data_IF_895575282396
#
_entry.id   IF_895575282396
#
_cell.length_a   1.000
_cell.length_b   1.000
_cell.length_c   1.000
_cell.angle_alpha   90.00
_cell.angle_beta   90.00
_cell.angle_gamma   90.00
#
_symmetry.space_group_name_H-M   'P 1'
#
loop_
_entity.id
_entity.type
_entity.pdbx_description
1 polymer ?
#
# COMPACT_ATOMS: atom_id res chain seq x y z
N UNK A 1 25.85 3.29 21.48
CA UNK A 1 25.40 3.45 19.74
C UNK A 1 24.65 5.01 19.59
N UNK A 2 24.96 6.11 19.69
CA UNK A 2 24.04 6.95 19.05
C UNK A 2 23.56 7.28 17.57
N UNK A 3 22.39 6.51 17.62
CA UNK A 3 21.71 6.54 16.27
C UNK A 3 21.69 7.96 15.85
N UNK A 4 22.42 8.35 14.41
CA UNK A 4 21.95 9.60 13.95
C UNK A 4 20.38 9.74 12.79
N UNK A 5 19.42 9.70 13.02
CA UNK A 5 18.43 9.47 12.36
C UNK A 5 18.06 10.61 11.77
N UNK A 6 19.16 12.23 11.84
CA UNK A 6 18.67 13.19 10.83
C UNK A 6 19.92 12.43 9.60
N UNK A 7 20.41 11.92 9.43
CA UNK A 7 21.23 11.57 7.85
C UNK A 7 20.60 10.12 7.48
N UNK A 8 19.40 9.79 8.21
CA UNK A 8 18.33 8.49 7.55
C UNK A 8 18.02 8.59 6.15
N UNK A 9 18.05 8.14 5.34
CA UNK A 9 17.95 8.47 3.73
C UNK A 9 16.93 7.00 3.32
N UNK A 10 16.95 5.99 3.86
CA UNK A 10 16.07 4.70 3.84
C UNK A 10 15.71 4.32 5.33
N UNK A 11 14.32 4.82 4.96
CA UNK A 11 13.59 3.29 6.87
C UNK A 11 12.64 2.04 5.84
N UNK A 12 13.06 0.81 6.95
CA UNK A 12 11.82 -0.10 6.40
C UNK A 12 11.76 -0.30 7.71
N UNK A 13 10.36 -0.35 7.80
CA UNK A 13 9.51 -1.65 9.10
C UNK A 13 8.87 -1.72 8.53
N UNK A 14 8.63 -2.93 9.71
CA UNK A 14 7.39 -3.94 10.05
C UNK A 14 5.93 -3.17 10.58
N UNK A 15 5.48 -2.84 9.95
CA UNK A 15 3.90 -2.48 10.09
C UNK A 15 3.22 -2.95 10.80
N UNK A 16 3.55 -4.30 11.61
CA UNK A 16 2.83 -4.75 12.63
C UNK A 16 3.71 -5.15 13.92
N UNK A 17 5.02 -4.67 14.03
CA UNK A 17 5.76 -4.08 15.08
C UNK A 17 4.97 -3.35 16.28
N UNK A 18 3.78 -3.74 17.00
CA UNK A 18 3.16 -3.03 17.87
C UNK A 18 4.12 -2.01 18.88
N UNK A 19 5.65 -3.03 19.14
CA UNK A 19 6.76 -2.22 19.92
C UNK A 19 6.90 -1.07 19.22
N UNK A 20 7.32 -1.40 18.36
CA UNK A 20 8.24 -0.41 17.07
C UNK A 20 7.79 0.95 16.80
N UNK A 21 6.46 0.54 16.25
CA UNK A 21 5.30 1.50 15.41
C UNK A 21 5.24 2.98 16.16
N UNK A 22 5.34 3.12 17.56
CA UNK A 22 4.95 4.25 18.16
C UNK A 22 6.15 5.01 18.11
N UNK A 23 7.48 4.63 17.72
CA UNK A 23 8.58 4.91 17.84
C UNK A 23 8.71 5.65 16.12
N UNK A 24 8.03 5.40 15.59
CA UNK A 24 8.09 5.79 14.09
C UNK A 24 7.60 7.04 13.68
N UNK A 25 6.66 7.61 14.34
CA UNK A 25 6.82 9.20 13.86
C UNK A 25 8.14 9.67 14.51
N UNK A 26 8.23 9.80 15.73
CA UNK A 26 9.84 10.44 15.99
C UNK A 26 11.09 10.15 15.07
N UNK A 27 11.18 8.83 15.11
CA UNK A 27 12.06 8.99 13.71
C UNK A 27 12.01 9.65 12.61
N UNK A 28 11.13 9.62 11.70
CA UNK A 28 10.30 10.24 10.75
C UNK A 28 10.63 11.93 10.68
N UNK A 29 10.27 12.31 12.55
CA UNK A 29 10.32 13.98 12.19
C UNK A 29 12.14 14.37 12.28
N UNK A 30 12.89 13.21 13.14
CA UNK A 30 14.39 13.51 13.05
C UNK A 30 15.07 13.71 11.96
N UNK A 31 13.80 12.55 10.99
CA UNK A 31 14.88 12.54 9.39
C UNK A 31 13.93 13.16 8.35
N UNK A 32 13.21 14.07 8.60
CA UNK A 32 12.50 14.89 7.62
C UNK A 32 13.14 15.70 6.51
N UNK A 33 13.81 15.85 6.60
CA UNK A 33 15.26 16.44 5.31
C UNK A 33 16.02 15.56 4.65
N UNK A 34 15.90 14.50 4.67
CA UNK A 34 16.92 13.29 4.52
C UNK A 34 16.46 11.85 4.22
N UNK A 35 15.22 12.03 4.59
CA UNK A 35 14.28 10.63 4.39
C UNK A 35 13.99 10.62 2.97
N UNK A 36 14.34 9.67 2.02
CA UNK A 36 14.38 9.45 0.96
C UNK A 36 13.09 8.42 0.34
N UNK A 37 13.21 7.29 1.20
CA UNK A 37 12.38 5.81 0.84
C UNK A 37 12.01 5.73 2.72
N UNK A 38 10.87 5.34 1.77
CA UNK A 38 9.46 4.52 3.39
C UNK A 38 9.32 3.41 2.87
N UNK A 39 9.64 2.18 3.29
CA UNK A 39 8.70 1.06 3.46
C UNK A 39 8.41 0.33 4.24
N UNK A 40 7.02 0.60 4.91
CA UNK A 40 5.96 -0.04 5.77
C UNK A 40 5.72 -1.21 5.27
N UNK A 41 6.89 -2.49 5.09
CA UNK A 41 6.97 -3.70 4.42
C UNK A 41 6.65 -4.79 5.90
N UNK A 42 5.97 -6.09 5.49
CA UNK A 42 6.52 -7.26 5.94
C UNK A 42 7.03 -8.30 5.49
N UNK A 43 8.39 -9.15 6.34
CA UNK A 43 8.34 -10.43 5.19
C UNK A 43 7.65 -11.15 6.07
N UNK A 44 7.30 -11.23 7.18
CA UNK A 44 6.53 -11.93 8.09
C UNK A 44 4.84 -11.53 7.54
N UNK A 45 4.22 -12.39 7.16
CA UNK A 45 2.73 -12.27 6.28
C UNK A 45 2.12 -13.46 6.93
N UNK A 46 2.40 -13.99 8.33
CA UNK A 46 1.29 -15.13 8.46
C UNK A 46 1.28 -15.02 10.42
N UNK A 47 1.44 -13.79 10.59
CA UNK A 47 1.53 -13.89 12.45
C UNK A 47 0.57 -12.85 12.50
N UNK A 48 0.57 -11.66 12.27
CA UNK A 48 -0.25 -10.52 12.75
C UNK A 48 -1.00 -9.55 12.14
N UNK A 49 -1.97 -8.89 13.11
CA UNK A 49 -3.11 -8.24 13.04
C UNK A 49 -2.46 -7.09 11.82
N UNK A 50 -3.49 -6.37 11.22
CA UNK A 50 -3.09 -4.98 10.21
C UNK A 50 -3.70 -3.55 11.43
N UNK A 51 -2.51 -3.04 11.50
CA UNK A 51 -2.13 -2.14 12.76
C UNK A 51 -2.97 -0.44 11.81
N UNK A 52 -3.42 0.10 12.65
CA UNK A 52 -4.02 1.10 11.55
C UNK A 52 -2.47 2.19 11.41
N UNK A 53 -2.39 2.87 10.51
CA UNK A 53 -1.27 4.47 9.92
C UNK A 53 -1.99 5.34 10.48
N UNK A 54 -2.78 5.81 10.28
CA UNK A 54 -3.52 7.48 10.29
C UNK A 54 -3.10 7.42 11.64
N UNK A 55 -3.02 7.40 12.49
CA UNK A 55 -2.77 7.68 13.90
C UNK A 55 -1.17 7.44 14.63
N UNK A 56 -0.47 6.87 13.59
CA UNK A 56 1.17 6.55 13.64
C UNK A 56 1.64 6.79 12.65
N UNK A 57 1.09 7.67 12.01
CA UNK A 57 2.15 8.40 10.85
C UNK A 57 1.63 9.50 9.80
N UNK A 58 2.54 10.46 9.89
CA UNK A 58 2.32 11.82 8.83
C UNK A 58 3.27 11.68 8.17
N UNK A 59 3.32 11.75 6.57
CA UNK A 59 4.13 11.87 5.51
C UNK A 59 4.41 12.97 5.63
N UNK A 60 3.49 14.52 6.33
CA UNK A 60 3.75 15.87 5.84
C UNK A 60 4.97 16.77 5.55
N UNK A 61 5.79 16.31 6.51
CA UNK A 61 6.87 16.83 6.90
C UNK A 61 8.02 15.99 6.13
N UNK A 62 7.85 15.21 5.40
CA UNK A 62 8.75 14.18 4.82
C UNK A 62 9.23 15.06 2.96
N UNK A 63 10.29 16.29 3.39
CA UNK A 63 10.53 16.80 2.26
C UNK A 63 11.12 16.46 1.23
N UNK A 64 11.88 15.44 1.31
CA UNK A 64 12.63 14.58 0.02
C UNK A 64 12.10 13.44 0.12
N UNK A 65 11.23 13.15 0.65
CA UNK A 65 10.69 11.57 0.12
C UNK A 65 10.19 11.31 -1.05
N UNK A 66 10.60 10.49 -1.90
CA UNK A 66 10.14 9.42 -3.46
C UNK A 66 9.95 8.36 -3.31
N UNK A 67 9.73 7.81 -2.48
CA UNK A 67 9.00 6.38 -2.40
C UNK A 67 8.25 6.21 -1.16
N UNK A 68 7.23 5.89 -1.39
CA UNK A 68 6.81 5.42 -0.06
C UNK A 68 5.63 3.57 -0.54
N UNK A 69 5.86 2.63 0.33
CA UNK A 69 5.55 1.82 -0.14
C UNK A 69 4.94 1.01 1.21
N UNK A 70 3.89 0.48 1.29
CA UNK A 70 2.97 -0.22 2.10
C UNK A 70 2.91 -1.62 1.91
N UNK A 71 2.65 -2.55 2.86
CA UNK A 71 1.72 -3.84 3.15
C UNK A 71 0.92 -3.94 4.12
N UNK A 72 -0.48 -4.38 3.47
CA UNK A 72 -1.32 -4.07 4.46
C UNK A 72 -2.03 -5.74 3.92
N UNK A 73 -2.94 -6.14 5.45
CA UNK A 73 -3.53 -7.21 5.21
C UNK A 73 -4.90 -6.43 5.45
N UNK A 74 -6.00 -7.28 4.63
CA UNK A 74 -7.38 -6.82 4.16
C UNK A 74 -8.05 -8.20 4.65
N UNK A 75 -9.14 -8.36 5.66
CA UNK A 75 -9.82 -8.89 5.68
C UNK A 75 -10.85 -8.60 5.38
N UNK A 76 -12.00 -9.76 4.60
CA UNK A 76 -13.23 -9.54 3.94
C UNK A 76 -14.27 -9.96 4.98
N UNK A 77 -14.30 -10.65 6.25
CA UNK A 77 -14.87 -11.28 6.71
C UNK A 77 -14.72 -10.59 8.60
N UNK A 78 -16.04 -10.28 9.05
CA UNK A 78 -16.10 -10.20 10.21
C UNK A 78 -15.76 -11.41 11.19
N UNK A 79 -14.96 -10.77 12.02
CA UNK A 79 -15.13 -11.60 13.17
C UNK A 79 -16.52 -11.64 14.25
N UNK A 80 -17.11 -12.50 14.25
CA UNK A 80 -18.71 -12.00 15.21
C UNK A 80 -18.51 -11.04 16.03
N UNK A 81 -19.38 -9.76 15.65
CA UNK A 81 -19.04 -8.79 16.56
C UNK A 81 -17.99 -7.47 16.77
N UNK A 82 -17.22 -7.84 15.02
CA UNK A 82 -16.38 -7.05 14.90
C UNK A 82 -16.58 -6.09 14.16
N UNK A 83 -16.59 -4.85 13.78
CA UNK A 83 -16.97 -3.39 12.94
C UNK A 83 -15.49 -4.00 11.79
N UNK A 84 -15.67 -3.68 10.39
CA UNK A 84 -14.41 -3.93 9.42
C UNK A 84 -13.51 -3.21 9.59
N UNK A 85 -12.14 -3.61 9.45
CA UNK A 85 -11.26 -2.59 9.60
C UNK A 85 -11.72 -1.92 8.22
N UNK A 86 -11.57 -0.75 8.24
CA UNK A 86 -11.05 -0.03 7.11
C UNK A 86 -9.80 0.85 6.68
N UNK A 87 -9.17 -0.41 6.04
CA UNK A 87 -7.71 -0.32 6.09
C UNK A 87 -7.69 0.77 4.81
N UNK A 88 -7.92 0.55 4.01
CA UNK A 88 -8.08 1.38 2.78
C UNK A 88 -8.30 2.76 3.11
N UNK A 89 -9.65 3.04 4.02
CA UNK A 89 -9.34 4.06 4.45
C UNK A 89 -8.49 4.69 5.42
N UNK A 90 -8.19 4.26 6.36
CA UNK A 90 -6.88 4.74 6.94
C UNK A 90 -5.28 4.84 6.06
N UNK A 91 -4.84 4.42 5.05
CA UNK A 91 -4.11 4.37 3.98
C UNK A 91 -4.47 5.68 3.18
N UNK A 92 -5.66 5.90 3.09
CA UNK A 92 -6.05 7.73 2.58
C UNK A 92 -5.96 8.49 3.80
N UNK A 93 -6.14 8.82 4.93
CA UNK A 93 -5.70 9.28 5.64
C UNK A 93 -4.48 9.37 5.85
N UNK A 94 -3.72 8.55 5.50
CA UNK A 94 -1.90 8.68 5.55
C UNK A 94 -1.47 9.42 4.23
N UNK A 95 -2.38 8.91 3.52
CA UNK A 95 -1.95 9.37 1.98
C UNK A 95 -1.86 10.99 1.52
N UNK A 96 -3.14 11.49 2.62
CA UNK A 96 -3.83 12.59 2.78
C UNK A 96 -3.04 13.76 3.25
N UNK A 97 -1.90 13.42 3.89
CA UNK A 97 -0.78 14.01 4.65
C UNK A 97 -0.33 14.13 4.02
N UNK A 98 0.30 13.99 2.60
CA UNK A 98 1.24 14.28 1.74
C UNK A 98 0.69 15.60 1.23
N UNK A 99 2.30 16.43 1.17
CA UNK A 99 1.53 17.79 0.12
C UNK A 99 1.43 18.14 -0.64
N UNK A 100 0.62 18.77 -1.60
CA UNK A 100 0.59 18.93 -2.86
C UNK A 100 1.89 19.19 -3.84
N UNK A 101 3.10 19.86 -2.85
CA UNK A 101 4.09 20.32 -3.14
C UNK A 101 5.02 19.11 -2.42
N UNK A 102 5.45 18.18 -3.29
CA UNK A 102 5.91 16.63 -2.92
C UNK A 102 6.90 16.40 -4.10
N UNK A 103 7.98 15.27 -3.51
CA UNK A 103 8.47 14.78 -4.39
C UNK A 103 8.81 13.19 -4.69
N UNK A 104 7.89 12.59 -4.04
CA UNK A 104 6.99 11.56 -4.52
C UNK A 104 7.12 10.78 -5.89
N UNK A 105 8.18 9.93 -6.40
CA UNK A 105 7.71 9.04 -7.61
C UNK A 105 7.27 8.08 -8.06
N UNK A 106 6.87 7.44 -6.70
CA UNK A 106 7.18 5.68 -6.55
C UNK A 106 5.85 5.61 -5.59
N UNK A 107 4.55 5.35 -5.48
CA UNK A 107 3.97 4.40 -4.52
C UNK A 107 3.75 3.08 -4.94
N UNK A 108 4.30 2.28 -3.75
CA UNK A 108 4.14 0.78 -4.05
C UNK A 108 2.87 -0.02 -2.55
N UNK A 109 1.86 -0.31 -3.11
CA UNK A 109 0.88 -1.31 -2.12
C UNK A 109 0.87 -2.66 -2.62
N UNK A 110 1.08 -3.28 -1.71
CA UNK A 110 1.60 -4.86 -1.76
C UNK A 110 -0.01 -5.02 -0.28
N UNK A 111 -1.39 -5.53 -1.13
CA UNK A 111 -2.15 -6.16 -0.34
C UNK A 111 -2.80 -7.70 -0.02
N UNK A 112 -2.42 -8.13 0.54
CA UNK A 112 -2.69 -9.62 1.25
C UNK A 112 -4.58 -9.33 1.59
N UNK A 113 -5.42 -9.84 1.01
CA UNK A 113 -6.87 -10.03 1.31
C UNK A 113 -7.41 -10.99 1.68
N UNK A 114 -7.57 -11.25 2.61
CA UNK A 114 -8.40 -12.79 3.20
C UNK A 114 -9.82 -12.54 3.02
N UNK A 115 -10.36 -13.33 2.86
CA UNK A 115 -11.83 -13.27 2.93
C UNK A 115 -11.96 -15.12 2.04
N UNK A 116 -13.70 -14.92 1.99
CA UNK A 116 -14.64 -15.57 0.79
C UNK A 116 -15.49 -15.08 0.06
N UNK A 117 -15.61 -15.62 -1.13
CA UNK A 117 -16.68 -14.95 -2.02
C UNK A 117 -18.06 -14.70 -0.81
N UNK A 118 -18.82 -13.79 -1.03
CA UNK A 118 -18.55 -12.71 -1.74
C UNK A 118 -17.69 -11.79 -1.69
N UNK A 119 -16.90 -12.15 -0.63
CA UNK A 119 -15.50 -10.89 -0.25
C UNK A 119 -16.70 -9.61 0.58
N UNK A 120 -17.74 -10.07 1.17
CA UNK A 120 -18.50 -8.70 2.02
C UNK A 120 -17.49 -7.35 2.43
N UNK A 121 -17.69 -6.50 1.99
CA UNK A 121 -16.75 -5.12 2.82
C UNK A 121 -15.42 -5.03 2.26
N UNK A 122 -14.80 -5.70 1.40
CA UNK A 122 -13.72 -5.46 0.75
C UNK A 122 -13.47 -4.43 -0.40
N UNK A 123 -14.70 -5.04 -1.37
CA UNK A 123 -15.15 -4.22 -2.67
C UNK A 123 -15.33 -2.85 -1.72
N UNK A 124 -16.36 -2.83 -0.94
CA UNK A 124 -17.11 -1.64 -0.59
C UNK A 124 -15.79 -0.50 0.11
N UNK A 125 -14.55 -0.77 0.20
CA UNK A 125 -13.34 0.29 1.07
C UNK A 125 -13.57 1.52 0.13
N UNK A 126 -13.09 2.19 0.45
CA UNK A 126 -12.71 4.08 -0.24
C UNK A 126 -11.45 3.66 -1.73
N UNK A 127 -11.50 2.67 -2.23
CA UNK A 127 -10.78 2.33 -3.25
C UNK A 127 -10.95 3.49 -4.32
N UNK A 128 -11.82 4.32 -4.34
CA UNK A 128 -11.99 5.28 -5.09
C UNK A 128 -11.19 6.54 -4.51
N UNK A 129 -11.33 7.11 -3.78
CA UNK A 129 -10.45 7.90 -2.87
C UNK A 129 -9.60 7.62 -2.55
N UNK A 130 -8.62 6.33 -2.26
CA UNK A 130 -7.21 6.01 -2.55
C UNK A 130 -6.48 6.69 -4.15
N UNK A 131 -7.67 6.17 -5.22
CA UNK A 131 -7.28 6.56 -6.57
C UNK A 131 -6.90 8.28 -6.59
N UNK A 132 -7.69 9.29 -6.09
CA UNK A 132 -8.01 10.39 -6.07
C UNK A 132 -6.77 10.89 -4.92
N UNK A 133 -6.41 10.37 -4.33
CA UNK A 133 -5.19 10.95 -3.32
C UNK A 133 -3.97 10.80 -4.07
N UNK A 134 -4.00 9.92 -4.75
CA UNK A 134 -2.51 9.11 -5.89
C UNK A 134 -2.55 9.95 -6.94
N UNK A 135 -3.71 10.03 -7.42
CA UNK A 135 -3.83 11.50 -8.61
C UNK A 135 -3.52 12.78 -8.02
N UNK A 136 -4.16 13.55 -6.57
CA UNK A 136 -3.95 14.85 -5.69
C UNK A 136 -2.00 14.44 -5.57
N UNK A 137 -1.21 13.34 -5.14
CA UNK A 137 -0.21 13.21 -5.16
C UNK A 137 0.87 13.69 -6.31
N UNK A 138 0.54 13.20 -7.57
CA UNK A 138 0.89 13.32 -8.63
C UNK A 138 1.30 14.65 -9.63
N UNK A 139 0.04 14.97 -9.27
CA UNK A 139 -0.15 16.59 -9.17
C UNK A 139 0.83 16.95 -10.53
N UNK A 140 0.18 16.47 -12.06
CA UNK A 140 0.85 16.37 -12.94
C UNK A 140 2.33 15.96 -13.27
N UNK A 141 3.03 15.82 -12.51
CA UNK A 141 4.81 15.22 -12.64
C UNK A 141 4.17 13.09 -12.44
N UNK A 142 5.30 12.86 -13.26
CA UNK A 142 5.74 11.45 -13.43
C UNK A 142 5.59 10.88 -12.06
N UNK A 143 4.80 9.56 -12.34
CA UNK A 143 4.58 8.99 -11.04
C UNK A 143 4.35 7.63 -11.50
N UNK A 144 5.34 6.60 -10.85
CA UNK A 144 4.82 4.90 -11.20
C UNK A 144 4.54 4.56 -10.00
N UNK A 145 2.91 4.10 -10.17
CA UNK A 145 2.11 3.19 -9.18
C UNK A 145 2.19 1.79 -9.14
N UNK A 146 2.21 1.16 -8.35
CA UNK A 146 2.65 -0.99 -8.33
C UNK A 146 1.61 -0.70 -7.18
N UNK A 147 0.34 -1.38 -8.02
CA UNK A 147 -0.28 -2.08 -6.84
C UNK A 147 -0.52 -3.85 -6.90
N UNK A 148 -0.26 -4.43 -6.08
CA UNK A 148 -0.33 -6.14 -5.97
C UNK A 148 -1.10 -6.46 -5.04
N UNK A 149 -2.01 -6.96 -5.22
CA UNK A 149 -3.12 -7.54 -4.47
C UNK A 149 -3.00 -9.70 -4.88
N UNK A 150 -2.97 -9.98 -3.74
CA UNK A 150 -2.90 -11.36 -2.75
C UNK A 150 -4.50 -11.75 -2.47
N UNK A 151 -4.99 -12.44 -3.35
CA UNK A 151 -6.60 -12.97 -2.42
C UNK A 151 -5.94 -14.60 -2.01
N UNK A 152 -6.66 -14.39 -0.69
CA UNK A 152 -6.34 -15.71 -0.20
C UNK A 152 -7.64 -16.21 0.97
N UNK A 153 -8.23 -17.36 0.95
CA UNK A 153 -9.21 -17.90 2.13
C UNK A 153 -9.04 -18.11 3.15
N UNK A 154 -7.80 -18.05 3.71
CA UNK A 154 -7.01 -18.43 5.12
C UNK A 154 -6.91 -20.35 4.91
N UNK A 155 -7.27 -21.13 4.05
CA UNK A 155 -7.44 -21.95 3.75
C UNK A 155 -6.62 -22.77 2.21
N UNK A 156 -5.38 -23.00 2.39
CA UNK A 156 -4.21 -23.42 1.35
C UNK A 156 -5.14 -23.85 0.42
N UNK A 157 -6.11 -24.97 0.23
CA UNK A 157 -6.65 -25.91 -0.90
C UNK A 157 -8.11 -26.11 -1.25
N UNK A 158 -8.23 -24.82 -1.11
CA UNK A 158 -10.19 -24.84 -1.76
C UNK A 158 -9.68 -24.12 -3.06
N UNK A 159 -10.55 -24.64 -4.23
CA UNK A 159 -10.26 -23.72 -5.24
C UNK A 159 -11.28 -22.18 -4.83
N UNK A 160 -10.68 -21.33 -5.47
CA UNK A 160 -11.27 -20.37 -4.71
C UNK A 160 -12.12 -19.09 -5.32
N UNK A 161 -12.87 -19.29 -5.37
CA UNK A 161 -14.76 -18.87 -5.99
C UNK A 161 -14.53 -17.07 -5.71
N UNK A 162 -14.16 -16.04 -6.63
CA UNK A 162 -14.77 -15.38 -6.84
C UNK A 162 -13.57 -14.49 -6.71
N UNK A 163 -12.02 -14.77 -6.42
CA UNK A 163 -11.22 -13.83 -6.89
C UNK A 163 -10.88 -12.86 -7.66
N UNK A 164 -11.16 -13.44 -8.96
CA UNK A 164 -10.86 -12.67 -10.53
C UNK A 164 -11.86 -11.45 -10.01
N UNK A 165 -13.39 -11.73 -9.96
CA UNK A 165 -14.29 -10.75 -9.41
C UNK A 165 -13.78 -9.88 -8.60
N UNK A 166 -12.89 -9.90 -7.30
CA UNK A 166 -12.67 -8.92 -6.42
C UNK A 166 -11.69 -8.00 -7.04
N UNK A 167 -10.43 -8.52 -7.77
CA UNK A 167 -9.38 -8.14 -8.43
C UNK A 167 -10.01 -7.32 -9.71
N UNK A 168 -10.95 -7.92 -10.55
CA UNK A 168 -11.49 -7.06 -11.23
C UNK A 168 -12.37 -5.93 -10.73
N UNK A 169 -13.22 -5.59 -9.85
CA UNK A 169 -13.85 -5.04 -9.09
C UNK A 169 -13.26 -3.95 -8.45
N UNK A 170 -11.72 -4.19 -8.01
CA UNK A 170 -10.85 -3.40 -7.37
C UNK A 170 -10.59 -2.55 -8.43
N UNK A 171 -9.96 -3.31 -9.36
CA UNK A 171 -9.10 -2.95 -10.97
C UNK A 171 -9.97 -1.86 -11.43
N UNK A 172 -11.61 -2.28 -11.51
CA UNK A 172 -12.56 -1.35 -12.07
C UNK A 172 -12.70 0.06 -11.73
N UNK A 173 -12.36 0.34 -10.09
CA UNK A 173 -11.92 1.39 -9.59
C UNK A 173 -11.23 2.39 -10.00
N UNK A 174 -10.20 1.43 -10.53
CA UNK A 174 -8.55 2.51 -10.82
C UNK A 174 -8.95 3.56 -12.15
N UNK A 175 -10.23 3.46 -12.60
CA UNK A 175 -10.57 3.80 -14.21
C UNK A 175 -10.57 5.16 -13.99
N UNK A 176 -10.47 6.29 -13.02
CA UNK A 176 -9.89 7.70 -13.11
C UNK A 176 -8.49 7.82 -13.18
N UNK A 177 -7.62 7.38 -13.38
CA UNK A 177 -6.43 7.07 -13.76
C UNK A 177 -5.78 6.93 -14.98
N UNK A 178 -6.83 6.69 -15.88
CA UNK A 178 -6.47 6.73 -17.75
C UNK A 178 -6.51 7.99 -17.95
N UNK A 179 -7.15 8.99 -17.45
CA UNK A 179 -6.98 10.57 -17.85
C UNK A 179 -6.25 10.93 -17.32
N UNK A 180 -5.04 10.30 -16.65
CA UNK A 180 -3.88 11.04 -15.97
C UNK A 180 -2.83 10.42 -16.75
N UNK A 181 -2.00 10.72 -17.60
CA UNK A 181 -1.03 9.60 -18.60
C UNK A 181 0.41 10.15 -18.04
N UNK A 182 0.42 11.17 -16.97
CA UNK A 182 1.81 11.13 -16.46
C UNK A 182 1.65 10.07 -15.28
N UNK A 183 0.83 9.23 -14.71
CA UNK A 183 0.61 8.12 -13.98
C UNK A 183 0.86 6.63 -14.65
N UNK A 184 1.79 6.27 -13.78
CA UNK A 184 2.10 4.78 -15.10
C UNK A 184 1.80 3.83 -14.27
N UNK A 185 0.63 3.10 -13.98
CA UNK A 185 -0.28 1.89 -13.07
C UNK A 185 -0.07 0.83 -13.22
N UNK A 186 0.76 0.11 -12.46
CA UNK A 186 0.58 -1.53 -13.06
C UNK A 186 -0.23 -2.20 -11.71
N UNK A 187 -0.89 -2.82 -11.92
CA UNK A 187 -1.79 -3.84 -10.97
C UNK A 187 -1.20 -5.49 -11.73
N UNK A 188 -0.95 -5.87 -10.51
CA UNK A 188 -0.04 -7.62 -10.23
C UNK A 188 -1.21 -8.26 -9.32
N UNK A 189 -1.34 -9.45 -9.89
CA UNK A 189 -1.87 -10.53 -8.66
C UNK A 189 -1.15 -11.71 -8.96
N UNK A 190 -0.52 -11.56 -7.78
CA UNK A 190 0.26 -13.05 -7.29
C UNK A 190 -0.34 -13.66 -7.01
N UNK A 191 -1.85 -13.63 -6.42
CA UNK A 191 -3.00 -15.14 -6.64
C UNK A 191 -2.97 -15.72 -8.20
N UNK A 192 -3.00 -15.29 -8.99
CA UNK A 192 -3.38 -16.03 -10.17
C UNK A 192 -0.93 -16.30 -10.80
N UNK A 193 -0.25 -16.07 -9.97
CA UNK A 193 1.25 -16.56 -11.01
C UNK A 193 1.23 -17.65 -10.06
N UNK A 194 0.66 -17.66 -8.76
CA UNK A 194 0.61 -19.04 -7.95
C UNK A 194 0.15 -20.19 -8.87
N UNK A 195 -0.44 -20.26 -9.94
CA UNK A 195 -1.28 -20.79 -10.73
C UNK A 195 -0.40 -20.99 -12.05
N UNK A 196 0.62 -20.41 -12.03
CA UNK A 196 1.47 -21.03 -13.09
C UNK A 196 1.70 -19.41 -14.25
N UNK A 197 0.86 -18.45 -14.26
CA UNK A 197 0.58 -17.55 -14.94
C UNK A 197 1.53 -16.17 -14.78
N UNK A 198 3.12 -16.24 -15.28
CA UNK A 198 3.71 -15.53 -15.47
C UNK A 198 4.40 -14.47 -14.49
N UNK A 199 5.51 -14.23 -14.51
CA UNK A 199 6.62 -14.02 -13.55
C UNK A 199 6.36 -12.78 -12.64
N UNK A 200 6.90 -12.70 -11.64
CA UNK A 200 7.44 -11.77 -10.76
C UNK A 200 8.40 -10.29 -10.87
N UNK A 201 7.94 -9.22 -10.46
CA UNK A 201 9.15 -7.92 -10.30
C UNK A 201 9.36 -7.65 -9.09
N UNK A 202 10.62 -8.54 -8.34
CA UNK A 202 11.04 -8.39 -7.48
C UNK A 202 12.23 -7.22 -7.65
N UNK A 203 12.19 -7.15 -9.16
CA UNK A 203 14.20 -6.15 -9.85
C UNK A 203 13.60 -5.83 -10.97
N UNK A 204 12.52 -5.31 -11.12
CA UNK A 204 11.94 -4.49 -12.60
C UNK A 204 11.34 -3.09 -12.01
N UNK A 205 11.09 -2.33 -10.64
CA UNK A 205 10.00 -1.36 -10.49
C UNK A 205 11.66 -0.20 -10.89
N UNK A 206 12.36 -0.41 -11.47
CA UNK A 206 13.32 0.67 -12.64
C UNK A 206 13.35 0.96 -13.62
N UNK A 207 12.22 0.55 -14.38
CA UNK A 207 11.72 1.28 -15.95
C UNK A 207 11.01 0.49 -16.71
N UNK A 208 9.88 0.95 -16.58
CA UNK A 208 9.02 0.70 -17.77
C UNK A 208 7.87 1.91 -18.18
N UNK A 209 8.06 3.01 -17.71
CA UNK A 209 7.34 4.22 -18.21
C UNK A 209 8.51 5.01 -18.64
N UNK A 210 8.83 4.82 -19.82
CA UNK A 210 9.57 6.36 -20.66
C UNK A 210 8.26 6.99 -21.30
N UNK A 211 8.33 8.24 -20.83
CA UNK A 211 7.71 9.30 -21.45
C UNK A 211 9.24 10.19 -22.30
#
# INVERSE_FOLDING_TARGET
PVILWSSLRILTVAPHDKEGLPCLQPILDAARNTLEELYLTSFDRFKDQQVLLAGLVSLSNLSNLRVFAVFAIIQCSKKRNAPYLAVIHDINIVLGTIPKANKITNLLFDFDIIGKHPFNGCLDQHWVEMFDKIIRISDGKPLELDIMMAVSTGNLDVARRGEGELYTGITAKSGALSDYAEICAHFWNPTFWARGLGPTPRDHARGRCRR
#
